data_IF_879372347388
#
_entry.id   IF_879372347388
#
_cell.length_a   1.000
_cell.length_b   1.000
_cell.length_c   1.000
_cell.angle_alpha   90.00
_cell.angle_beta   90.00
_cell.angle_gamma   90.00
#
_symmetry.space_group_name_H-M   'P 1'
#
loop_
_entity.id
_entity.type
_entity.pdbx_description
1 polymer ?
#
# COMPACT_ATOMS: atom_id res chain seq x y z
N UNK A 1 49.08 -12.07 34.60
CA UNK A 1 48.70 -10.81 34.85
C UNK A 1 46.95 -10.69 34.69
N UNK A 2 46.16 -10.34 35.41
CA UNK A 2 44.35 -10.20 34.89
C UNK A 2 44.17 -9.33 34.35
N UNK A 3 43.77 -9.19 33.30
CA UNK A 3 42.83 -8.16 32.56
C UNK A 3 41.72 -7.75 33.18
N UNK A 4 41.11 -7.21 33.53
CA UNK A 4 39.62 -6.48 34.53
C UNK A 4 39.52 -6.26 32.81
N UNK A 5 37.97 -6.85 32.72
CA UNK A 5 37.20 -6.16 31.60
C UNK A 5 36.32 -4.76 31.98
N UNK A 6 36.07 -4.02 31.22
CA UNK A 6 35.96 -2.94 31.57
C UNK A 6 34.23 -2.97 31.13
N UNK A 7 33.73 -3.34 32.42
CA UNK A 7 32.19 -3.25 32.63
C UNK A 7 31.80 -1.58 31.87
N UNK A 8 31.00 -1.93 30.96
CA UNK A 8 30.51 -0.45 30.31
C UNK A 8 28.80 -0.80 31.07
N UNK A 9 28.91 -0.29 31.97
CA UNK A 9 27.62 0.11 33.34
C UNK A 9 26.81 0.52 32.47
N UNK A 10 25.76 -0.32 32.01
CA UNK A 10 24.37 0.13 31.73
C UNK A 10 23.89 0.22 32.94
N UNK A 11 24.37 1.68 33.72
CA UNK A 11 23.21 1.99 34.60
C UNK A 11 22.66 3.18 34.26
N UNK A 12 21.29 3.31 34.46
CA UNK A 12 20.17 4.53 34.29
C UNK A 12 20.56 5.51 35.14
N UNK A 13 21.40 6.35 34.61
CA UNK A 13 21.98 7.70 35.02
C UNK A 13 20.49 9.18 34.86
N UNK A 14 19.68 8.85 34.63
CA UNK A 14 18.58 9.54 34.73
C UNK A 14 17.90 10.15 35.82
N UNK A 15 17.98 9.72 37.11
CA UNK A 15 17.88 10.26 37.93
C UNK A 15 19.32 10.95 38.79
N UNK A 16 20.27 10.82 38.46
CA UNK A 16 21.31 11.29 38.66
C UNK A 16 21.45 12.78 37.82
N UNK A 17 20.98 12.80 36.73
CA UNK A 17 20.75 13.49 35.71
C UNK A 17 19.72 14.68 36.12
N UNK A 18 18.38 14.30 36.74
CA UNK A 18 17.16 14.85 36.90
C UNK A 18 17.66 15.65 38.60
N UNK A 19 18.18 14.87 39.10
CA UNK A 19 18.58 15.70 40.60
C UNK A 19 19.84 17.20 40.26
N UNK A 20 20.72 16.66 39.37
CA UNK A 20 21.58 17.95 39.04
C UNK A 20 20.79 19.11 38.52
N UNK A 21 19.74 18.53 37.68
CA UNK A 21 19.05 19.69 37.10
C UNK A 21 18.13 20.70 38.13
N UNK A 22 17.56 19.52 38.91
CA UNK A 22 16.68 20.35 40.17
C UNK A 22 17.80 21.03 41.06
N UNK A 23 18.73 20.59 41.44
CA UNK A 23 20.10 21.48 42.10
C UNK A 23 20.34 22.57 41.34
N UNK A 24 20.37 23.17 39.67
CA UNK A 24 20.60 23.81 38.74
C UNK A 24 19.96 24.86 39.03
N UNK A 25 18.60 24.48 38.62
CA UNK A 25 17.69 25.03 38.82
C UNK A 25 16.84 25.70 40.56
N UNK A 26 17.12 25.08 40.90
CA UNK A 26 17.13 26.14 43.15
C UNK A 26 18.23 27.02 42.92
N UNK A 27 19.30 27.11 42.12
CA UNK A 27 20.39 28.03 42.21
C UNK A 27 20.18 28.97 41.07
N UNK A 28 19.31 29.06 40.36
CA UNK A 28 18.77 30.39 39.49
C UNK A 28 17.90 30.93 40.18
N UNK A 29 17.01 30.50 40.93
CA UNK A 29 15.88 30.50 41.76
C UNK A 29 16.29 31.68 43.05
N UNK A 30 17.65 31.91 43.61
CA UNK A 30 18.13 32.23 44.48
C UNK A 30 18.59 33.40 44.35
N UNK A 31 18.21 34.44 43.25
CA UNK A 31 18.72 35.48 42.75
C UNK A 31 17.73 36.76 43.03
N UNK A 32 17.49 37.73 44.09
CA UNK A 32 16.43 38.85 44.45
C UNK A 32 15.67 39.31 43.14
N UNK A 33 14.45 39.53 42.89
CA UNK A 33 14.19 39.74 41.70
C UNK A 33 14.78 41.25 41.44
N UNK A 34 15.23 41.42 39.80
CA UNK A 34 14.86 43.06 39.55
C UNK A 34 13.69 42.87 38.49
N UNK A 35 12.45 43.57 38.20
CA UNK A 35 11.68 43.45 37.43
C UNK A 35 12.44 43.78 35.74
N UNK A 36 12.68 42.81 35.47
CA UNK A 36 13.37 42.99 33.71
C UNK A 36 11.98 42.85 32.90
N UNK A 37 11.29 43.87 32.74
CA UNK A 37 10.39 44.46 31.53
C UNK A 37 10.31 42.98 30.58
N UNK A 38 9.34 42.55 30.24
CA UNK A 38 8.87 42.08 29.48
C UNK A 38 9.14 41.92 28.03
N UNK A 39 10.25 42.29 27.27
CA UNK A 39 10.63 42.00 26.11
C UNK A 39 9.96 40.88 25.31
N UNK A 40 8.86 40.88 24.89
CA UNK A 40 7.93 40.11 23.96
C UNK A 40 8.94 38.96 23.37
N UNK A 41 9.14 37.66 23.51
CA UNK A 41 9.49 36.68 23.29
C UNK A 41 8.28 36.48 21.71
N UNK A 42 8.24 37.72 20.81
CA UNK A 42 7.37 37.52 19.75
C UNK A 42 8.05 36.68 18.59
N UNK A 43 9.75 36.76 18.50
CA UNK A 43 10.69 35.88 17.46
C UNK A 43 10.44 34.13 17.81
N UNK A 44 10.38 34.02 19.12
CA UNK A 44 10.45 32.50 19.24
C UNK A 44 8.84 31.78 18.84
N UNK A 45 7.77 32.36 19.06
CA UNK A 45 6.46 31.83 18.60
C UNK A 45 6.81 31.77 16.98
N UNK A 46 7.26 32.59 16.23
CA UNK A 46 7.25 32.49 14.74
C UNK A 46 7.52 31.30 14.32
N UNK A 47 9.13 31.24 14.81
CA UNK A 47 9.81 30.14 14.10
C UNK A 47 9.59 28.74 14.70
N UNK A 48 9.02 28.54 15.83
CA UNK A 48 7.96 27.63 16.36
C UNK A 48 7.33 26.87 15.75
N UNK A 49 6.07 28.02 14.81
CA UNK A 49 4.89 27.75 13.98
C UNK A 49 5.31 27.92 12.96
N UNK A 50 6.23 27.94 12.65
CA UNK A 50 7.18 28.03 11.03
C UNK A 50 7.08 26.63 10.82
N UNK A 51 8.22 26.16 12.00
CA UNK A 51 8.49 24.72 11.64
C UNK A 51 7.41 23.38 12.03
N UNK A 52 6.60 23.91 12.92
CA UNK A 52 5.91 23.08 13.53
C UNK A 52 4.87 22.90 12.14
N UNK A 53 4.44 24.07 10.65
CA UNK A 53 3.83 23.87 9.91
C UNK A 53 4.83 23.26 8.62
N UNK A 54 5.44 23.32 8.98
CA UNK A 54 6.52 21.87 8.37
C UNK A 54 6.46 20.73 8.06
N UNK A 55 6.74 20.59 9.34
CA UNK A 55 6.21 18.79 10.12
C UNK A 55 5.20 18.29 9.92
N UNK A 56 4.07 19.59 10.26
CA UNK A 56 2.47 19.33 9.64
C UNK A 56 2.28 18.72 8.33
N UNK A 57 2.74 19.19 7.01
CA UNK A 57 2.95 19.43 5.45
C UNK A 57 3.82 18.02 5.42
N UNK A 58 4.93 17.80 5.90
CA UNK A 58 6.16 17.00 6.00
C UNK A 58 5.01 15.13 6.60
N UNK A 59 4.24 15.62 7.56
CA UNK A 59 3.65 14.28 7.97
C UNK A 59 2.69 13.87 6.92
N UNK A 60 1.51 14.96 6.46
CA UNK A 60 0.65 14.54 5.66
C UNK A 60 1.07 14.58 4.37
N UNK A 61 1.92 14.38 3.86
CA UNK A 61 3.18 13.57 2.82
C UNK A 61 3.43 12.37 2.96
N UNK A 62 3.33 11.74 4.15
CA UNK A 62 4.14 10.72 4.71
C UNK A 62 3.22 9.55 4.37
N UNK A 63 2.23 10.30 5.55
CA UNK A 63 0.98 9.65 5.18
C UNK A 63 0.31 9.41 3.58
N UNK A 64 0.27 9.98 3.17
CA UNK A 64 0.00 10.09 1.74
C UNK A 64 0.31 9.26 0.86
N UNK A 65 1.96 8.99 1.13
CA UNK A 65 2.46 8.03 0.59
C UNK A 65 2.60 6.99 1.07
N UNK A 66 2.35 6.59 2.24
CA UNK A 66 1.98 5.27 3.03
C UNK A 66 0.18 5.05 2.31
N UNK A 67 -0.31 5.99 2.49
CA UNK A 67 -1.97 5.38 1.88
C UNK A 67 -1.52 5.01 0.37
N UNK A 68 -1.10 5.82 -0.52
CA UNK A 68 -0.77 5.13 -1.71
C UNK A 68 -0.21 3.60 -2.03
N UNK A 69 0.92 3.73 -1.58
CA UNK A 69 1.62 2.27 -1.04
C UNK A 69 0.70 0.62 -0.72
N UNK A 70 -0.38 1.34 0.18
CA UNK A 70 -1.15 0.26 0.27
C UNK A 70 -2.41 0.14 -0.55
N UNK A 71 -2.53 0.96 -1.09
CA UNK A 71 -3.55 0.75 -2.78
C UNK A 71 -2.71 0.47 -3.69
N UNK A 72 -1.32 0.24 -3.87
CA UNK A 72 -0.32 -0.16 -4.92
C UNK A 72 -0.09 -1.54 -4.38
N UNK A 73 -0.14 -1.90 -3.09
CA UNK A 73 -0.62 -3.12 -2.95
C UNK A 73 -1.49 -4.15 -3.10
N UNK A 74 -2.74 -3.35 -3.27
CA UNK A 74 -3.82 -3.83 -3.29
C UNK A 74 -3.85 -4.17 -5.07
N UNK A 75 -3.68 -3.28 -5.76
CA UNK A 75 -3.66 -3.53 -6.96
C UNK A 75 -2.20 -4.46 -7.64
N UNK A 76 -1.23 -4.60 -7.19
CA UNK A 76 -0.25 -5.46 -7.33
C UNK A 76 -0.80 -6.77 -6.92
N UNK A 77 -1.68 -7.42 -6.30
CA UNK A 77 -2.41 -8.60 -5.59
C UNK A 77 -3.37 -8.72 -6.98
N UNK A 78 -4.40 -7.41 -7.66
CA UNK A 78 -5.22 -7.76 -8.28
C UNK A 78 -4.35 -7.80 -10.10
N UNK A 79 -3.21 -7.32 -9.77
CA UNK A 79 -2.87 -7.77 -11.20
C UNK A 79 -1.94 -8.74 -11.39
N UNK A 80 -1.70 -9.91 -10.47
CA UNK A 80 -1.09 -11.11 -10.63
C UNK A 80 -2.22 -12.29 -10.19
N UNK A 81 -3.70 -11.84 -10.09
CA UNK A 81 -4.83 -12.42 -10.56
C UNK A 81 -5.13 -12.75 -12.14
N UNK A 82 -4.42 -13.84 -12.26
CA UNK A 82 -4.88 -14.16 -13.87
C UNK A 82 -5.94 -14.88 -14.29
N UNK A 83 -7.10 -14.90 -13.72
CA UNK A 83 -8.71 -15.73 -13.63
C UNK A 83 -9.34 -15.60 -15.16
N UNK A 84 -9.83 -15.96 -15.45
CA UNK A 84 -10.60 -15.85 -16.40
C UNK A 84 -12.13 -15.58 -16.28
N UNK A 85 -12.56 -16.10 -15.30
CA UNK A 85 -14.13 -15.94 -15.01
C UNK A 85 -14.39 -14.79 -14.08
N UNK A 86 -13.36 -14.19 -13.40
CA UNK A 86 -13.18 -12.73 -12.49
C UNK A 86 -12.44 -12.08 -12.97
N UNK A 87 -12.55 -10.93 -13.81
CA UNK A 87 -11.82 -10.11 -14.55
C UNK A 87 -11.92 -9.28 -13.98
N UNK A 88 -10.74 -8.90 -12.84
CA UNK A 88 -10.24 -7.33 -12.33
C UNK A 88 -10.26 -6.06 -13.30
N UNK A 89 -10.42 -5.91 -14.33
CA UNK A 89 -9.99 -4.97 -15.21
C UNK A 89 -10.64 -3.33 -14.49
N UNK A 90 -11.93 -3.05 -14.20
CA UNK A 90 -12.60 -2.03 -13.38
C UNK A 90 -12.35 -1.79 -12.36
N UNK A 91 -11.46 -2.65 -11.51
CA UNK A 91 -11.10 -2.35 -10.10
C UNK A 91 -9.27 -2.17 -10.65
N UNK A 92 -8.65 -2.82 -11.42
CA UNK A 92 -7.36 -2.39 -11.72
C UNK A 92 -7.56 -1.09 -12.25
N UNK A 93 -8.62 -0.38 -13.36
CA UNK A 93 -8.49 0.89 -13.57
C UNK A 93 -8.90 2.34 -13.06
N UNK A 94 -9.49 1.90 -11.97
CA UNK A 94 -10.24 2.65 -10.79
C UNK A 94 -8.72 2.79 -9.84
N UNK A 95 -7.86 1.55 -9.13
CA UNK A 95 -7.01 2.28 -8.86
C UNK A 95 -5.78 2.46 -9.41
N UNK A 96 -5.44 2.13 -10.39
CA UNK A 96 -4.45 3.25 -11.20
C UNK A 96 -4.96 4.62 -11.44
N UNK A 97 -6.32 4.69 -11.59
CA UNK A 97 -6.61 6.47 -12.12
C UNK A 97 -6.23 6.98 -10.42
N UNK A 98 -6.64 6.49 -9.20
CA UNK A 98 -6.57 7.07 -7.84
C UNK A 98 -5.00 7.32 -7.55
N UNK A 99 -4.54 6.14 -8.05
CA UNK A 99 -2.89 6.09 -7.31
C UNK A 99 -2.30 7.31 -8.45
N UNK A 100 -2.71 7.35 -9.38
CA UNK A 100 -1.81 8.13 -10.48
C UNK A 100 -2.15 9.72 -9.80
N UNK A 101 -3.79 10.19 -9.61
CA UNK A 101 -4.07 11.19 -9.12
C UNK A 101 -3.18 11.26 -7.82
N UNK A 102 -2.97 10.58 -6.50
CA UNK A 102 -2.65 10.46 -5.42
C UNK A 102 -0.36 11.04 -5.79
N UNK A 103 -0.42 10.06 -6.38
CA UNK A 103 1.41 10.36 -6.74
C UNK A 103 1.51 12.38 -7.04
N UNK A 104 0.59 12.15 -8.11
CA UNK A 104 0.61 13.63 -8.73
C UNK A 104 0.47 14.71 -7.67
N UNK A 105 -0.25 14.60 -6.72
CA UNK A 105 -0.94 15.40 -5.52
C UNK A 105 0.32 15.59 -4.65
N UNK A 106 0.77 14.16 -4.52
CA UNK A 106 1.68 13.74 -3.34
C UNK A 106 3.48 14.83 -3.93
N UNK A 107 3.34 14.76 -5.25
CA UNK A 107 4.69 15.31 -6.20
C UNK A 107 4.96 16.63 -5.73
N UNK A 108 3.70 17.34 -6.22
CA UNK A 108 3.13 18.73 -6.17
C UNK A 108 3.51 19.60 -4.54
N UNK A 109 3.16 18.18 -3.74
CA UNK A 109 3.30 18.84 -1.89
C UNK A 109 4.81 18.69 -1.89
N UNK A 110 5.28 17.56 -2.41
CA UNK A 110 7.32 17.33 -2.16
C UNK A 110 7.59 18.53 -2.16
N UNK A 111 7.18 19.10 -3.57
CA UNK A 111 7.46 20.54 -4.55
C UNK A 111 7.14 22.08 -3.90
N UNK A 112 6.65 22.20 -3.43
CA UNK A 112 6.30 22.77 -2.30
C UNK A 112 6.41 22.95 -0.46
N UNK A 113 6.79 22.07 -0.20
CA UNK A 113 7.40 21.29 0.90
C UNK A 113 9.16 21.62 0.59
N UNK A 114 9.69 21.63 -0.19
CA UNK A 114 11.03 21.93 -0.81
C UNK A 114 10.96 23.45 -0.57
N UNK A 115 10.11 24.38 -1.80
CA UNK A 115 10.42 25.66 -1.48
C UNK A 115 10.10 26.44 -0.24
N UNK A 116 9.45 25.74 0.78
CA UNK A 116 9.41 26.06 2.32
C UNK A 116 11.00 25.96 2.86
N UNK A 117 11.39 24.82 2.40
CA UNK A 117 12.44 24.75 3.12
C UNK A 117 13.73 25.94 2.42
N UNK A 118 13.44 26.24 1.20
CA UNK A 118 14.50 27.21 0.80
C UNK A 118 14.03 28.39 0.70
N UNK A 119 12.79 28.44 1.35
CA UNK A 119 12.77 30.34 1.87
C UNK A 119 13.37 30.11 3.09
N UNK A 120 12.94 29.49 3.96
CA UNK A 120 13.39 29.45 5.69
C UNK A 120 14.81 29.74 5.80
N UNK A 121 15.81 28.90 4.73
CA UNK A 121 17.29 28.58 4.62
C UNK A 121 17.78 30.28 4.34
N UNK A 122 17.09 30.86 3.13
CA UNK A 122 17.48 32.35 2.97
C UNK A 122 17.41 33.02 3.83
N UNK A 123 16.16 32.88 5.11
CA UNK A 123 15.62 33.87 5.87
C UNK A 123 17.00 34.00 7.06
N UNK A 124 17.74 33.37 7.00
CA UNK A 124 19.15 33.87 7.99
C UNK A 124 18.61 33.46 9.07
N UNK A 125 17.53 33.45 9.54
CA UNK A 125 17.41 33.10 11.42
C UNK A 125 17.21 31.97 11.60
N UNK A 126 17.52 30.31 11.27
CA UNK A 126 17.51 29.44 11.52
C UNK A 126 18.34 28.84 11.93
N UNK A 127 19.35 27.63 12.57
CA UNK A 127 19.68 27.22 12.86
C UNK A 127 20.49 26.35 12.06
N UNK A 128 21.67 25.87 11.27
CA UNK A 128 22.32 24.82 10.39
C UNK A 128 21.71 23.15 10.57
N UNK A 129 21.35 23.10 11.68
CA UNK A 129 20.85 21.91 12.42
C UNK A 129 19.69 21.73 11.98
N UNK A 130 18.00 22.81 11.56
CA UNK A 130 17.17 22.63 11.72
C UNK A 130 17.28 22.92 10.10
N UNK A 131 18.16 23.09 9.43
CA UNK A 131 18.05 23.39 7.52
C UNK A 131 18.66 21.83 7.47
N UNK A 132 19.28 21.41 7.95
CA UNK A 132 19.74 19.97 7.49
C UNK A 132 19.02 19.03 7.85
N UNK A 133 18.22 19.47 8.82
CA UNK A 133 17.03 18.34 9.56
C UNK A 133 16.19 18.11 8.09
N UNK A 134 15.65 20.09 7.87
CA UNK A 134 14.46 19.40 6.84
C UNK A 134 14.90 19.07 5.18
N UNK A 135 16.13 19.28 5.11
CA UNK A 135 16.14 18.88 3.56
C UNK A 135 16.54 17.46 3.61
N UNK A 136 16.94 16.37 4.83
CA UNK A 136 17.00 15.44 5.15
C UNK A 136 15.66 15.12 5.41
N UNK A 137 14.43 15.72 5.75
CA UNK A 137 12.98 15.05 5.63
C UNK A 137 12.88 14.99 4.16
N UNK A 138 12.63 16.50 3.12
CA UNK A 138 12.32 16.23 2.26
C UNK A 138 12.78 15.41 1.24
N UNK A 139 14.17 15.09 1.20
CA UNK A 139 14.89 13.97 0.60
C UNK A 139 14.43 12.64 0.40
N UNK A 140 13.47 12.61 2.13
CA UNK A 140 13.41 10.96 2.50
C UNK A 140 12.27 10.53 1.64
N UNK A 141 11.34 11.61 1.67
CA UNK A 141 9.88 11.48 1.35
C UNK A 141 10.32 11.91 -0.29
N UNK A 142 10.84 12.25 -0.86
CA UNK A 142 10.81 12.36 -2.22
C UNK A 142 11.34 11.10 -2.31
N UNK A 143 12.56 10.39 -1.76
CA UNK A 143 13.17 9.26 -2.07
C UNK A 143 11.80 7.54 -1.88
N UNK A 144 10.83 8.13 -0.96
CA UNK A 144 9.80 7.36 -0.88
C UNK A 144 8.79 7.25 -1.95
N UNK A 145 8.34 8.72 -2.63
CA UNK A 145 7.71 8.74 -3.59
C UNK A 145 8.45 8.40 -5.23
N UNK A 146 9.41 8.56 -4.91
CA UNK A 146 10.15 7.67 -5.96
C UNK A 146 10.14 6.42 -6.04
N UNK A 147 10.07 5.48 -4.86
CA UNK A 147 10.17 4.52 -5.04
C UNK A 147 8.89 3.95 -5.22
N UNK A 148 8.16 4.68 -4.58
CA UNK A 148 6.07 3.69 -4.99
C UNK A 148 6.14 4.00 -6.35
N UNK A 149 6.06 5.44 -6.96
CA UNK A 149 6.32 5.86 -8.67
C UNK A 149 7.10 4.57 -9.15
N UNK A 150 8.21 3.88 -8.69
CA UNK A 150 8.87 2.70 -9.58
C UNK A 150 7.71 1.54 -9.12
N UNK A 151 7.14 1.16 -8.33
CA UNK A 151 6.28 -0.12 -7.95
C UNK A 151 5.81 0.25 -8.48
N UNK A 152 4.59 1.29 -9.16
CA UNK A 152 3.59 1.37 -9.86
C UNK A 152 3.81 1.14 -11.06
N UNK A 153 4.65 1.70 -11.93
CA UNK A 153 4.97 1.33 -13.11
C UNK A 153 5.32 -0.08 -13.01
N UNK A 154 6.16 -1.01 -12.20
CA UNK A 154 6.01 -2.16 -12.39
C UNK A 154 4.57 -2.87 -12.53
N UNK A 155 3.75 -2.60 -11.31
CA UNK A 155 2.91 -3.20 -11.41
C UNK A 155 1.91 -3.04 -12.84
N UNK A 156 1.65 -2.20 -13.26
CA UNK A 156 1.22 -1.70 -14.94
C UNK A 156 1.75 -2.73 -15.81
N UNK A 157 2.88 -2.82 -16.05
CA UNK A 157 3.67 -3.86 -17.01
C UNK A 157 3.24 -5.27 -16.75
N UNK A 158 3.48 -5.52 -15.36
CA UNK A 158 3.17 -6.85 -15.25
C UNK A 158 1.82 -7.21 -15.47
N UNK A 159 0.88 -6.63 -15.18
CA UNK A 159 -0.72 -6.48 -16.05
C UNK A 159 -0.62 -6.70 -17.23
N UNK A 160 0.21 -5.42 -18.03
CA UNK A 160 0.11 -5.69 -19.21
C UNK A 160 0.90 -7.06 -19.70
N UNK A 161 1.81 -7.13 -19.27
CA UNK A 161 2.53 -8.87 -19.25
C UNK A 161 1.46 -9.93 -19.69
N UNK A 162 0.73 -9.73 -18.19
CA UNK A 162 -0.40 -10.84 -18.35
C UNK A 162 -1.29 -10.98 -19.02
N UNK A 163 -1.87 -9.67 -19.30
CA UNK A 163 -2.82 -9.70 -20.73
C UNK A 163 -2.87 -10.12 -20.98
N UNK A 164 -0.93 -10.04 -21.89
CA UNK A 164 -0.56 -10.62 -23.12
C UNK A 164 -0.51 -12.15 -23.34
N UNK A 165 -0.42 -12.43 -22.07
CA UNK A 165 -0.28 -14.08 -22.13
C UNK A 165 -1.31 -14.66 -22.06
N UNK A 166 -2.54 -14.23 -21.39
CA UNK A 166 -3.84 -14.77 -21.40
C UNK A 166 -4.52 -14.77 -23.13
N UNK A 167 -4.26 -13.24 -24.09
CA UNK A 167 -4.80 -13.31 -25.15
C UNK A 167 -3.97 -14.30 -25.79
N UNK A 168 -2.88 -14.27 -25.64
CA UNK A 168 -1.72 -15.44 -26.84
C UNK A 168 -2.71 -16.80 -26.39
N UNK A 169 -3.25 -17.18 -24.81
CA UNK A 169 -3.64 -18.64 -24.54
C UNK A 169 -4.47 -18.48 -25.23
N UNK A 170 -5.46 -17.76 -25.00
CA UNK A 170 -7.00 -17.64 -25.98
C UNK A 170 -6.93 -17.87 -27.17
N UNK A 171 -5.72 -17.19 -28.19
CA UNK A 171 -5.56 -17.33 -29.62
C UNK A 171 -5.40 -18.76 -30.17
N UNK A 172 -4.36 -19.40 -29.20
CA UNK A 172 -3.80 -20.69 -29.48
C UNK A 172 -5.42 -21.81 -29.03
N UNK A 173 -6.08 -21.35 -28.30
CA UNK A 173 -7.72 -22.60 -28.17
C UNK A 173 -8.69 -21.97 -28.94
N UNK A 174 -8.94 -20.54 -29.33
CA UNK A 174 -9.97 -20.41 -29.99
C UNK A 174 -9.82 -20.52 -31.42
N UNK A 175 -8.47 -20.03 -32.03
CA UNK A 175 -8.40 -20.50 -33.28
C UNK A 175 -8.09 -21.96 -33.68
N UNK A 176 -7.99 -22.62 -32.98
CA UNK A 176 -7.94 -24.12 -33.59
C UNK A 176 -9.87 -24.87 -33.88
N UNK A 177 -10.65 -24.04 -33.70
CA UNK A 177 -12.12 -24.69 -33.71
C UNK A 177 -12.73 -24.54 -35.16
N UNK A 178 -11.84 -23.73 -35.73
CA UNK A 178 -12.97 -23.48 -37.39
C UNK A 178 -11.69 -23.94 -38.75
N UNK A 179 -11.36 -25.16 -38.27
CA UNK A 179 -10.76 -25.45 -39.42
C UNK A 179 -10.91 -26.92 -39.52
N UNK A 180 -10.65 -27.74 -38.73
CA UNK A 180 -11.63 -29.12 -38.46
C UNK A 180 -12.81 -28.93 -38.12
N UNK A 181 -13.47 -29.18 -38.76
CA UNK A 181 -14.99 -29.47 -38.85
C UNK A 181 -15.69 -30.84 -38.68
N UNK A 182 -14.14 -31.57 -38.35
CA UNK A 182 -14.50 -33.27 -37.94
C UNK A 182 -14.81 -33.60 -36.82
N UNK A 183 -16.06 -33.33 -36.77
CA UNK A 183 -16.37 -33.48 -35.27
C UNK A 183 -15.86 -34.73 -34.19
N UNK A 184 -14.68 -34.95 -33.32
CA UNK A 184 -14.55 -36.27 -32.42
C UNK A 184 -15.60 -36.44 -31.71
N UNK A 185 -16.51 -36.21 -31.66
CA UNK A 185 -17.75 -36.61 -30.60
C UNK A 185 -19.16 -36.92 -31.93
N UNK A 186 -18.84 -36.44 -32.98
CA UNK A 186 -20.15 -36.83 -33.57
C UNK A 186 -20.01 -38.78 -34.10
N UNK A 187 -19.37 -39.25 -34.20
CA UNK A 187 -18.75 -40.65 -34.83
C UNK A 187 -18.81 -41.84 -33.88
N UNK A 188 -19.78 -41.96 -32.83
CA UNK A 188 -20.79 -42.97 -32.73
C UNK A 188 -22.26 -43.13 -31.87
N UNK A 189 -22.93 -42.78 -33.37
CA UNK A 189 -24.49 -43.35 -33.15
C UNK A 189 -24.00 -44.41 -34.18
N UNK A 190 -24.21 -45.74 -34.21
CA UNK A 190 -24.76 -46.82 -34.88
C UNK A 190 -26.27 -46.25 -35.44
N UNK A 191 -26.26 -46.08 -36.81
CA UNK A 191 -28.01 -46.20 -37.19
C UNK A 191 -28.37 -48.05 -37.37
N UNK A 192 -28.55 -47.99 -36.19
CA UNK A 192 -29.62 -49.47 -36.44
C UNK A 192 -30.78 -48.86 -37.46
N UNK A 193 -30.56 -50.19 -38.39
CA UNK A 193 -31.84 -50.26 -38.65
C UNK A 193 -33.13 -50.16 -38.39
N UNK A 194 -33.96 -49.75 -38.78
CA UNK A 194 -35.50 -49.98 -37.81
C UNK A 194 -35.62 -51.83 -38.90
N UNK A 195 -35.22 -53.01 -37.33
CA UNK A 195 -36.03 -54.08 -37.71
C UNK A 195 -36.52 -54.23 -36.39
N UNK A 196 -37.91 -54.34 -36.50
CA UNK A 196 -38.70 -54.77 -35.46
C UNK A 196 -38.28 -55.99 -34.48
N UNK A 197 -38.37 -55.66 -32.56
CA UNK A 197 -38.42 -56.72 -32.01
C UNK A 197 -38.28 -56.13 -30.74
N UNK A 198 -39.12 -56.01 -29.91
CA UNK A 198 -39.37 -56.48 -28.17
C UNK A 198 -38.54 -56.14 -27.44
N UNK A 199 -38.84 -55.81 -26.22
CA UNK A 199 -38.84 -56.18 -24.91
C UNK A 199 -37.26 -55.61 -24.10
N UNK A 200 -37.75 -53.97 -23.27
CA UNK A 200 -37.17 -53.92 -22.07
C UNK A 200 -35.70 -54.24 -21.63
N UNK A 201 -35.32 -53.08 -21.17
CA UNK A 201 -34.19 -52.89 -20.60
C UNK A 201 -32.55 -52.26 -20.55
N UNK A 202 -32.64 -51.03 -20.30
CA UNK A 202 -31.62 -50.34 -20.23
C UNK A 202 -31.52 -49.13 -19.18
N UNK A 203 -29.65 -49.61 -18.30
CA UNK A 203 -29.86 -48.92 -17.29
C UNK A 203 -30.10 -47.12 -17.21
N UNK A 204 -30.42 -46.60 -16.06
CA UNK A 204 -29.95 -44.71 -16.30
C UNK A 204 -28.87 -44.65 -15.75
N UNK A 205 -28.72 -43.67 -16.10
CA UNK A 205 -27.11 -42.87 -15.98
C UNK A 205 -26.86 -42.78 -14.59
N UNK A 206 -25.72 -42.50 -13.50
CA UNK A 206 -25.77 -42.51 -12.43
C UNK A 206 -26.32 -41.25 -11.47
N UNK A 207 -26.57 -40.03 -12.51
CA UNK A 207 -27.00 -38.92 -12.03
C UNK A 207 -28.77 -38.40 -11.80
N UNK A 208 -29.36 -39.50 -12.31
CA UNK A 208 -30.65 -39.90 -12.59
C UNK A 208 -31.69 -39.98 -10.94
N UNK A 209 -31.05 -40.57 -9.76
CA UNK A 209 -32.05 -40.52 -9.05
C UNK A 209 -31.83 -39.58 -7.52
N UNK A 210 -33.04 -38.79 -8.04
CA UNK A 210 -33.32 -37.83 -7.31
C UNK A 210 -34.06 -36.70 -8.06
N UNK A 211 -35.33 -37.31 -7.30
CA UNK A 211 -36.49 -36.13 -7.81
C UNK A 211 -37.68 -37.17 -7.48
N UNK A 212 -38.54 -35.93 -6.34
CA UNK A 212 -39.59 -36.07 -6.04
C UNK A 212 -40.15 -37.56 -4.90
N UNK A 213 -40.38 -37.33 -3.64
CA UNK A 213 -41.39 -36.02 -3.14
C UNK A 213 -43.04 -37.21 -2.46
N UNK A 214 -42.84 -37.54 -1.46
CA UNK A 214 -44.25 -37.45 -0.72
C UNK A 214 -44.48 -37.64 0.65
N UNK A 215 -45.12 -36.64 0.93
CA UNK A 215 -45.85 -36.67 2.33
C UNK A 215 -46.81 -37.32 2.41
N UNK A 216 -47.29 -38.37 3.70
CA UNK A 216 -47.54 -36.80 5.28
C UNK A 216 -48.10 -38.51 6.44
N UNK A 217 -48.58 -37.85 7.23
CA UNK A 217 -49.18 -38.65 8.63
C UNK A 217 -48.86 -39.23 9.71
N UNK A 218 -49.32 -38.71 10.64
CA UNK A 218 -49.37 -39.32 12.29
C UNK A 218 -50.38 -40.46 12.24
N UNK A 219 -51.04 -40.65 13.66
CA UNK A 219 -50.76 -40.50 14.92
C UNK A 219 -50.18 -41.63 15.37
N UNK A 220 -49.88 -42.44 16.75
CA UNK A 220 -50.00 -41.22 18.16
C UNK A 220 -49.31 -41.39 19.28
#
# INVERSE_FOLDING_TARGET
MAVKSAQSSYRDRTQEFLTVAEKLKKSFSSVPSVPSSSSKQEGSRSAVSIQSEFNKRASKIGYGIHQTSQKLAKLAKLAKKTSVFDDPTLEIQELTAVIKQDITALNSAVVDLQLICNSQNESGNISTDTTSHSTTVVDNLKNRLMSTTKEFKEVLTMRTENMKVHENRRQLFSSGASKDASNPFVRQRPLASRAAASASTAPPPPWANGSTSSSQLFPR
#
